data_IF_693385512441
#
_entry.id   IF_693385512441
#
_cell.length_a   1.000
_cell.length_b   1.000
_cell.length_c   1.000
_cell.angle_alpha   90.00
_cell.angle_beta   90.00
_cell.angle_gamma   90.00
#
_symmetry.space_group_name_H-M   'P 1'
#
loop_
_entity.id
_entity.type
_entity.pdbx_description
1 polymer ?
#
# COMPACT_ATOMS: atom_id res chain seq x y z
N UNK A 1 5.67 33.17 2.84
CA UNK A 1 7.16 32.37 2.91
C UNK A 1 7.45 32.73 4.13
N UNK A 2 7.70 31.86 5.05
CA UNK A 2 8.65 31.69 6.50
C UNK A 2 9.51 31.28 6.35
N UNK A 3 10.69 32.04 6.59
CA UNK A 3 12.17 31.51 6.81
C UNK A 3 12.75 31.58 8.18
N UNK A 4 12.87 30.77 9.18
CA UNK A 4 13.66 30.97 10.25
C UNK A 4 13.92 29.47 10.40
N UNK A 5 15.08 29.86 11.77
CA UNK A 5 16.31 28.56 12.15
C UNK A 5 16.40 28.79 13.93
N UNK A 6 15.08 27.44 13.88
CA UNK A 6 14.59 27.82 15.30
C UNK A 6 14.14 25.98 16.24
N UNK A 7 14.73 25.78 17.56
CA UNK A 7 14.79 24.18 17.70
C UNK A 7 13.22 23.37 17.32
N UNK A 8 12.06 24.33 17.44
CA UNK A 8 11.19 23.90 16.88
C UNK A 8 10.36 25.15 16.05
N UNK A 9 9.71 25.17 15.02
CA UNK A 9 7.97 25.97 14.56
C UNK A 9 6.94 25.58 14.95
N UNK A 10 5.99 26.19 14.67
CA UNK A 10 5.00 26.00 15.18
C UNK A 10 4.10 27.15 14.06
N UNK A 11 3.23 26.00 13.32
CA UNK A 11 2.94 27.21 12.21
C UNK A 11 1.33 26.38 12.80
N UNK A 12 0.00 27.66 13.44
CA UNK A 12 -1.28 27.44 13.42
C UNK A 12 -1.95 28.36 12.74
N UNK A 13 -2.54 28.55 12.01
CA UNK A 13 -3.50 28.97 11.33
C UNK A 13 -5.00 28.87 11.69
N UNK A 14 -5.06 28.14 12.66
CA UNK A 14 -6.66 27.69 12.80
C UNK A 14 -7.82 28.65 13.67
N UNK A 15 -6.76 29.08 14.64
CA UNK A 15 -7.45 30.43 15.93
C UNK A 15 -7.52 32.01 15.11
N UNK A 16 -7.63 31.75 14.01
CA UNK A 16 -7.07 33.73 13.21
C UNK A 16 -8.26 34.15 13.02
N UNK A 17 -9.41 34.27 13.86
CA UNK A 17 -10.96 35.12 13.23
C UNK A 17 -10.53 36.92 12.75
N UNK A 18 -9.56 37.27 12.17
CA UNK A 18 -8.98 38.57 12.06
C UNK A 18 -7.98 38.10 11.02
N UNK A 19 -7.64 37.26 10.20
CA UNK A 19 -7.30 37.47 8.90
C UNK A 19 -7.55 36.66 7.32
N UNK A 20 -8.25 37.75 6.73
CA UNK A 20 -8.70 37.14 5.29
C UNK A 20 -7.43 36.67 4.57
N UNK A 21 -6.59 36.07 4.68
CA UNK A 21 -5.62 35.27 4.05
C UNK A 21 -5.93 34.04 3.39
N UNK A 22 -7.03 34.19 2.58
CA UNK A 22 -7.29 33.37 1.59
C UNK A 22 -6.29 32.52 1.08
N UNK A 23 -4.63 32.68 1.78
CA UNK A 23 -3.82 32.01 0.44
C UNK A 23 -3.97 30.77 0.15
N UNK A 24 -4.18 30.98 -1.29
CA UNK A 24 -3.89 29.62 -2.31
C UNK A 24 -3.03 29.03 -2.59
N UNK A 25 -2.22 29.32 -1.74
CA UNK A 25 -0.91 28.50 -1.51
C UNK A 25 -0.34 29.18 -0.22
N UNK A 26 0.74 28.09 0.37
CA UNK A 26 1.37 28.55 1.62
C UNK A 26 2.88 27.28 0.89
N UNK A 27 3.99 28.09 1.38
CA UNK A 27 5.27 27.69 1.18
C UNK A 27 6.09 27.34 1.89
N UNK A 28 6.66 26.75 2.41
CA UNK A 28 7.40 26.47 3.99
C UNK A 28 8.74 25.77 3.33
N UNK A 29 9.98 26.59 3.17
CA UNK A 29 11.30 26.32 3.54
C UNK A 29 11.99 26.56 4.84
N UNK A 30 12.28 25.13 5.39
CA UNK A 30 12.59 25.40 7.22
C UNK A 30 13.71 24.04 7.42
N UNK A 31 15.04 24.35 8.17
CA UNK A 31 15.52 23.23 8.73
C UNK A 31 15.75 23.54 10.45
N UNK A 32 14.62 23.06 10.79
CA UNK A 32 14.35 23.01 12.41
C UNK A 32 14.55 21.69 13.05
N UNK A 33 14.51 21.26 14.03
CA UNK A 33 14.62 19.81 14.44
C UNK A 33 13.35 19.48 14.55
N UNK A 34 11.97 20.40 14.95
CA UNK A 34 10.67 19.59 14.89
C UNK A 34 9.70 20.66 13.84
N UNK A 35 8.87 20.45 13.40
CA UNK A 35 7.78 21.28 12.75
C UNK A 35 6.50 20.39 12.55
N UNK A 36 5.55 21.66 13.06
CA UNK A 36 3.66 21.17 13.74
C UNK A 36 3.24 22.45 12.45
N UNK A 37 2.72 21.53 11.71
CA UNK A 37 1.74 23.16 11.20
C UNK A 37 0.12 22.04 11.14
N UNK A 38 -0.78 23.17 11.55
CA UNK A 38 -2.14 23.21 11.86
C UNK A 38 -3.04 24.27 10.94
N UNK A 39 -3.40 24.07 9.52
CA UNK A 39 -3.78 24.78 8.33
C UNK A 39 -4.80 24.24 7.65
N UNK A 40 -5.80 25.52 7.16
CA UNK A 40 -6.84 25.03 6.25
C UNK A 40 -6.92 26.17 4.77
N UNK A 41 -5.68 25.97 3.81
CA UNK A 41 -4.98 26.52 3.01
C UNK A 41 -5.85 25.20 1.56
N UNK A 42 -5.77 26.30 0.21
CA UNK A 42 -6.10 25.16 -0.65
C UNK A 42 -4.43 24.89 -1.25
N UNK A 43 -3.95 25.09 -0.84
CA UNK A 43 -2.36 24.11 -0.92
C UNK A 43 -1.58 24.64 -0.19
N UNK A 44 -0.57 23.51 0.35
CA UNK A 44 0.35 23.60 0.98
C UNK A 44 1.80 22.90 0.41
N UNK A 45 3.10 23.35 0.40
CA UNK A 45 3.98 22.89 -0.25
C UNK A 45 5.06 23.18 0.99
N UNK A 46 5.73 22.05 1.09
CA UNK A 46 6.81 21.82 2.22
C UNK A 46 8.22 21.42 1.99
N UNK A 47 9.56 22.12 1.61
CA UNK A 47 10.73 21.68 1.30
C UNK A 47 11.36 21.68 2.53
N UNK A 48 11.86 20.52 3.13
CA UNK A 48 12.52 20.79 4.80
C UNK A 48 13.43 19.80 5.33
N UNK A 49 14.80 19.69 5.54
CA UNK A 49 15.33 18.65 6.45
C UNK A 49 14.70 18.67 7.68
N UNK A 50 13.79 18.61 8.18
CA UNK A 50 13.40 18.53 9.90
C UNK A 50 13.41 17.33 10.16
N UNK A 51 13.81 16.88 11.16
CA UNK A 51 14.10 15.31 11.45
C UNK A 51 12.33 14.89 12.07
N UNK A 52 11.88 15.62 12.46
CA UNK A 52 10.22 15.44 12.71
C UNK A 52 9.43 16.98 12.06
N UNK A 53 8.44 16.15 11.41
CA UNK A 53 7.07 17.19 10.77
C UNK A 53 5.76 16.35 10.75
N UNK A 54 5.01 16.87 11.64
CA UNK A 54 3.32 16.94 12.22
C UNK A 54 3.36 17.74 11.33
N UNK A 55 1.74 17.41 10.51
CA UNK A 55 0.78 18.20 9.65
C UNK A 55 -0.81 17.98 9.81
N UNK A 56 -1.25 18.51 10.60
CA UNK A 56 -2.73 18.54 10.87
C UNK A 56 -3.83 19.48 9.47
N UNK A 57 -4.23 19.34 8.40
CA UNK A 57 -4.44 20.22 7.96
C UNK A 57 -5.84 19.01 7.03
N UNK A 58 -6.51 21.06 6.16
CA UNK A 58 -7.77 20.25 5.40
C UNK A 58 -7.44 21.16 3.49
N UNK A 59 -6.49 20.54 3.40
CA UNK A 59 -5.94 21.17 2.24
C UNK A 59 -6.73 20.45 1.14
N UNK A 60 -6.41 21.43 -0.42
CA UNK A 60 -7.17 20.51 -1.66
C UNK A 60 -5.87 19.99 -2.09
N UNK A 61 -4.58 20.37 -1.94
CA UNK A 61 -3.33 20.10 -2.65
C UNK A 61 -2.24 19.67 -1.54
N UNK A 62 -1.26 18.72 -0.75
CA UNK A 62 0.07 18.85 -0.15
C UNK A 62 0.46 18.12 -1.06
N UNK A 63 1.88 18.95 -0.64
CA UNK A 63 3.31 18.55 -1.33
C UNK A 63 3.96 18.53 -0.30
N UNK A 64 4.99 17.48 0.12
CA UNK A 64 6.12 17.24 0.64
C UNK A 64 7.24 16.55 0.06
N UNK A 65 7.86 17.36 -0.19
CA UNK A 65 9.12 17.27 -0.03
C UNK A 65 10.80 16.96 0.87
N UNK A 66 11.26 15.70 1.57
CA UNK A 66 12.33 15.63 2.37
C UNK A 66 13.33 14.85 1.86
N UNK A 67 13.42 15.12 0.25
CA UNK A 67 14.40 13.88 -0.08
C UNK A 67 16.27 14.51 0.01
N UNK A 68 16.28 15.95 0.29
CA UNK A 68 17.19 16.36 0.65
C UNK A 68 17.78 16.27 2.82
N UNK A 69 16.75 15.21 3.01
CA UNK A 69 17.37 15.15 4.20
C UNK A 69 18.43 13.48 4.63
N UNK A 70 19.29 13.96 5.20
CA UNK A 70 20.40 12.77 5.46
C UNK A 70 19.98 12.56 6.69
N UNK A 71 19.19 12.59 7.47
CA UNK A 71 18.91 12.13 8.68
C UNK A 71 17.84 11.37 8.81
N UNK A 72 17.11 10.38 9.60
CA UNK A 72 15.78 10.22 9.69
C UNK A 72 15.20 10.86 10.36
N UNK A 73 13.54 11.00 8.82
CA UNK A 73 12.64 12.19 9.14
C UNK A 73 11.57 10.99 9.90
N UNK A 74 10.76 11.49 10.82
CA UNK A 74 9.71 11.41 11.23
C UNK A 74 8.42 12.05 10.97
N UNK A 75 7.22 11.29 9.85
CA UNK A 75 6.37 12.41 9.48
C UNK A 75 5.26 11.65 10.00
N UNK A 76 4.27 12.89 10.43
CA UNK A 76 3.00 12.04 10.53
C UNK A 76 2.13 13.63 9.83
N UNK A 77 0.91 12.63 9.01
CA UNK A 77 0.21 13.61 8.18
C UNK A 77 -1.37 12.94 8.93
N UNK A 78 -2.29 13.69 9.27
CA UNK A 78 -3.42 13.65 9.13
C UNK A 78 -4.08 14.52 7.97
N UNK A 79 -4.87 14.72 7.34
CA UNK A 79 -5.59 15.59 6.14
C UNK A 79 -7.01 14.53 5.68
N UNK A 80 -7.65 15.86 4.99
CA UNK A 80 -9.25 14.92 4.27
C UNK A 80 -8.93 15.68 3.12
N UNK A 81 -9.90 15.42 2.02
CA UNK A 81 -9.94 15.59 0.66
C UNK A 81 -9.33 16.43 0.03
N UNK A 82 -7.70 15.64 -0.43
CA UNK A 82 -6.41 16.31 -0.41
C UNK A 82 -6.37 15.30 -1.70
N UNK A 83 -5.27 15.87 -2.52
CA UNK A 83 -4.07 15.56 -3.55
C UNK A 83 -2.90 15.48 -2.31
N UNK A 84 -2.49 14.42 -2.00
CA UNK A 84 -1.04 14.35 -1.56
C UNK A 84 -0.03 13.68 -2.15
N UNK A 85 0.97 13.94 -2.41
CA UNK A 85 2.48 13.80 -2.85
C UNK A 85 3.11 13.90 -2.02
N UNK A 86 4.02 12.74 -1.57
CA UNK A 86 4.69 12.57 -0.87
C UNK A 86 6.52 12.17 -1.16
N UNK A 87 7.11 12.80 -1.21
CA UNK A 87 8.90 12.35 -1.75
C UNK A 87 9.83 12.47 -0.49
N UNK A 88 10.28 11.18 -0.08
CA UNK A 88 11.12 11.48 0.97
C UNK A 88 12.31 9.95 1.00
N UNK A 89 13.10 10.34 1.71
CA UNK A 89 14.75 9.54 1.64
C UNK A 89 14.38 9.23 3.33
N UNK A 90 15.08 7.47 3.87
CA UNK A 90 14.96 7.67 5.14
C UNK A 90 14.28 8.10 6.20
N UNK A 91 12.71 7.67 6.22
CA UNK A 91 11.45 8.42 6.93
C UNK A 91 11.26 7.22 7.43
N UNK A 92 10.43 7.41 8.19
CA UNK A 92 9.08 7.08 9.48
C UNK A 92 8.14 8.14 8.55
N UNK A 93 6.85 7.23 8.18
CA UNK A 93 5.72 7.96 7.53
C UNK A 93 4.38 7.28 8.34
N UNK A 94 3.66 7.86 8.69
CA UNK A 94 2.58 7.83 9.10
C UNK A 94 1.15 9.00 8.67
N UNK A 95 0.22 8.58 8.06
CA UNK A 95 -0.45 8.99 7.05
C UNK A 95 -2.00 8.24 7.66
N UNK A 96 -2.45 9.65 7.67
CA UNK A 96 -4.39 9.14 8.33
C UNK A 96 -4.83 10.26 7.41
N UNK A 97 -5.77 9.27 6.17
CA UNK A 97 -6.47 10.46 5.72
C UNK A 97 -8.33 9.94 4.87
N UNK A 98 -8.87 10.85 4.89
CA UNK A 98 -9.80 10.44 3.68
C UNK A 98 -10.57 10.86 2.81
N UNK A 99 -11.03 10.59 1.61
CA UNK A 99 -11.23 11.23 0.33
C UNK A 99 -10.46 11.99 -0.10
N UNK A 100 -9.03 10.73 -0.38
CA UNK A 100 -7.47 11.74 -1.18
C UNK A 100 -7.01 10.99 -2.33
N UNK A 101 -6.27 11.22 -2.85
CA UNK A 101 -5.43 10.78 -4.16
C UNK A 101 -3.90 11.19 -3.60
N UNK A 102 -3.30 10.02 -3.05
CA UNK A 102 -1.74 9.67 -2.52
C UNK A 102 -1.03 9.20 -3.40
N UNK A 103 -0.08 10.00 -3.93
CA UNK A 103 1.13 9.67 -4.66
C UNK A 103 2.12 9.07 -3.56
N UNK A 104 3.12 8.50 -3.17
CA UNK A 104 4.41 8.36 -2.38
C UNK A 104 5.38 8.09 -2.98
N UNK A 105 6.79 8.51 -3.07
CA UNK A 105 7.87 7.87 -3.32
C UNK A 105 8.86 8.07 -2.23
N UNK A 106 9.31 6.73 -1.91
CA UNK A 106 10.46 6.41 -1.04
C UNK A 106 11.50 5.83 -0.92
N UNK A 107 12.45 6.07 -0.35
CA UNK A 107 13.40 5.14 -0.15
C UNK A 107 13.91 5.04 1.50
N UNK A 108 13.99 3.76 1.86
CA UNK A 108 14.62 2.99 2.96
C UNK A 108 13.68 3.32 4.36
N UNK A 109 12.39 3.28 3.97
CA UNK A 109 11.00 4.18 5.18
C UNK A 109 10.28 2.94 5.15
N UNK A 110 9.63 3.62 6.05
CA UNK A 110 8.79 2.70 7.18
C UNK A 110 7.86 3.49 6.59
N UNK A 111 6.79 3.02 6.22
CA UNK A 111 5.09 3.22 6.08
C UNK A 111 3.70 2.98 7.13
N UNK A 112 3.18 3.58 7.16
CA UNK A 112 2.01 3.41 7.80
C UNK A 112 0.76 3.88 7.14
N UNK A 113 0.24 3.71 6.85
CA UNK A 113 -0.85 4.21 6.05
C UNK A 113 -2.39 3.83 6.53
N UNK A 114 -3.18 4.45 6.82
CA UNK A 114 -4.76 4.13 7.08
C UNK A 114 -5.68 4.64 6.30
N UNK A 115 -6.24 4.67 5.35
CA UNK A 115 -6.85 5.22 4.68
C UNK A 115 -8.30 5.24 4.09
N UNK A 116 -9.90 5.88 3.72
CA UNK A 116 -10.72 5.63 3.09
C UNK A 116 -11.47 6.08 2.13
N UNK A 117 -12.40 5.42 1.05
CA UNK A 117 -12.54 6.27 -0.20
C UNK A 117 -11.55 6.72 -0.66
N UNK A 118 -10.06 6.16 -1.41
CA UNK A 118 -8.66 6.77 -1.53
C UNK A 118 -8.32 6.25 -2.66
N UNK A 119 -7.41 6.58 -3.41
CA UNK A 119 -6.57 6.35 -4.50
C UNK A 119 -4.73 6.37 -3.84
N UNK A 120 -4.48 4.97 -3.83
CA UNK A 120 -2.91 5.19 -3.47
C UNK A 120 -1.93 4.63 -4.62
N UNK A 121 -1.06 5.18 -4.94
CA UNK A 121 -0.05 5.18 -5.97
C UNK A 121 1.33 4.93 -5.26
N UNK A 122 2.20 4.04 -4.82
CA UNK A 122 3.18 4.14 -4.07
C UNK A 122 4.26 3.24 -4.65
N UNK A 123 5.21 3.89 -4.92
CA UNK A 123 6.85 3.11 -5.08
C UNK A 123 8.00 3.31 -4.09
N UNK A 124 7.94 2.27 -4.00
CA UNK A 124 9.32 2.42 -2.73
C UNK A 124 10.38 1.09 -2.72
N UNK A 125 10.96 1.49 -2.42
CA UNK A 125 12.52 0.73 -1.92
C UNK A 125 12.98 0.30 -1.17
N UNK A 126 13.70 -0.96 -0.45
CA UNK A 126 14.28 -0.99 0.53
C UNK A 126 13.39 -0.66 1.84
N UNK A 127 11.70 -1.01 2.11
CA UNK A 127 10.82 -0.07 2.87
C UNK A 127 10.22 -1.35 3.52
N UNK A 128 9.27 -1.07 4.54
CA UNK A 128 8.39 -1.82 5.24
C UNK A 128 6.78 -0.95 4.77
N UNK A 129 6.10 -1.76 4.66
CA UNK A 129 4.53 -1.38 4.40
C UNK A 129 3.97 -1.77 5.34
N UNK A 130 2.63 -1.01 5.90
CA UNK A 130 1.61 -1.43 6.90
C UNK A 130 0.43 -0.60 5.80
N UNK A 131 -0.63 -1.28 5.01
CA UNK A 131 -1.86 -0.12 4.82
C UNK A 131 -3.00 -0.87 5.20
N UNK A 132 -3.79 0.30 5.48
CA UNK A 132 -4.77 -0.88 6.01
C UNK A 132 -6.28 0.29 4.97
N UNK A 133 -6.85 0.12 4.35
CA UNK A 133 -7.68 0.67 3.66
C UNK A 133 -9.67 0.53 3.22
N UNK A 134 -10.33 1.02 3.64
CA UNK A 134 -11.75 0.51 2.58
C UNK A 134 -11.97 1.93 1.13
N UNK A 135 -12.69 1.32 0.31
CA UNK A 135 -12.74 1.63 -0.33
C UNK A 135 -11.84 2.47 -1.72
N UNK A 136 -11.02 1.93 -1.83
CA UNK A 136 -9.53 2.29 -2.26
C UNK A 136 -9.45 1.70 -3.74
N UNK A 137 -8.27 2.51 -4.11
CA UNK A 137 -7.87 2.14 -5.41
C UNK A 137 -6.12 1.60 -5.19
N UNK A 138 -5.61 1.05 -5.20
CA UNK A 138 -4.05 0.82 -4.82
C UNK A 138 -3.31 0.37 -6.30
N UNK A 139 -2.32 0.93 -6.54
CA UNK A 139 -0.92 0.78 -7.15
C UNK A 139 -0.21 0.88 -6.60
N UNK A 140 1.11 -0.02 -6.20
CA UNK A 140 2.29 -0.76 -5.83
C UNK A 140 3.20 -1.30 -6.43
N UNK A 141 4.13 -0.64 -6.67
CA UNK A 141 5.54 -1.04 -7.04
C UNK A 141 6.76 -1.09 -6.07
N UNK A 142 6.91 -1.91 -5.80
CA UNK A 142 8.00 -1.94 -4.64
C UNK A 142 9.65 -2.74 -5.52
N UNK A 143 10.41 -2.82 -4.25
CA UNK A 143 12.09 -3.87 -4.71
C UNK A 143 12.74 -3.87 -3.08
N UNK A 144 12.70 -4.71 -2.67
CA UNK A 144 13.13 -5.48 -1.55
C UNK A 144 12.66 -4.78 -0.25
N UNK A 145 11.48 -5.42 -0.33
CA UNK A 145 10.40 -4.33 0.59
C UNK A 145 9.02 -5.71 1.37
N UNK A 146 8.96 -5.18 2.55
CA UNK A 146 7.69 -6.40 3.22
C UNK A 146 6.64 -5.14 3.31
N UNK A 147 5.71 -5.77 2.68
CA UNK A 147 4.45 -5.48 3.15
C UNK A 147 3.33 -6.27 3.31
N UNK A 148 2.17 -5.46 4.07
CA UNK A 148 1.25 -5.72 5.06
C UNK A 148 0.14 -5.16 4.56
N UNK A 149 -1.01 -6.02 3.98
CA UNK A 149 -1.94 -5.06 3.33
C UNK A 149 -3.70 -5.72 3.97
N UNK A 150 -3.88 -4.89 4.61
CA UNK A 150 -5.77 -5.32 4.77
C UNK A 150 -6.61 -4.21 4.00
N UNK A 151 -7.33 -4.84 3.39
CA UNK A 151 -8.43 -3.83 2.80
C UNK A 151 -9.90 -4.64 2.47
N UNK A 152 -10.85 -3.39 2.30
CA UNK A 152 -12.40 -3.78 2.39
C UNK A 152 -12.70 -3.23 0.87
N UNK A 153 -13.48 -3.63 0.54
CA UNK A 153 -14.27 -3.17 -1.44
C UNK A 153 -13.10 -2.39 -2.09
N UNK A 154 -11.82 -2.77 -1.99
CA UNK A 154 -10.64 -2.22 -2.89
C UNK A 154 -10.08 -2.76 -4.61
N UNK A 155 -9.56 -2.05 -5.05
CA UNK A 155 -8.81 -2.52 -6.68
C UNK A 155 -7.50 -2.57 -6.38
N UNK A 156 -6.28 -3.54 -6.46
CA UNK A 156 -5.29 -3.35 -5.97
C UNK A 156 -4.40 -4.22 -6.99
N UNK A 157 -3.58 -3.24 -7.47
CA UNK A 157 -2.86 -3.87 -8.78
C UNK A 157 -1.18 -3.87 -8.19
N UNK A 158 -0.01 -4.37 -7.69
CA UNK A 158 1.31 -5.15 -6.88
C UNK A 158 2.01 -5.30 -7.93
N UNK A 159 3.19 -4.48 -8.14
CA UNK A 159 4.41 -5.00 -8.79
C UNK A 159 5.91 -5.55 -7.45
N UNK A 160 6.53 -6.33 -7.55
CA UNK A 160 7.40 -6.37 -7.06
C UNK A 160 8.51 -7.01 -7.09
N UNK A 161 9.71 -6.84 -6.12
CA UNK A 161 10.68 -7.87 -6.40
C UNK A 161 11.57 -7.94 -5.02
N UNK A 162 12.05 -9.44 -5.22
CA UNK A 162 12.71 -9.73 -3.59
C UNK A 162 11.66 -8.90 -2.21
N UNK A 163 10.50 -9.21 -2.46
CA UNK A 163 9.63 -9.15 -1.40
C UNK A 163 8.94 -9.97 -0.74
N UNK A 164 8.24 -9.70 0.59
CA UNK A 164 7.46 -10.43 1.39
C UNK A 164 6.01 -9.93 1.65
N UNK A 165 5.03 -10.49 1.13
CA UNK A 165 3.52 -10.12 0.97
C UNK A 165 2.85 -10.42 1.95
N UNK A 166 2.01 -9.91 2.14
CA UNK A 166 0.82 -10.42 3.22
C UNK A 166 -0.35 -9.84 2.98
N UNK A 167 -1.38 -10.40 2.32
CA UNK A 167 -2.70 -9.45 2.04
C UNK A 167 -3.98 -9.90 2.35
N UNK A 168 -4.44 -9.35 3.24
CA UNK A 168 -5.82 -10.28 3.81
C UNK A 168 -6.94 -8.91 3.02
N UNK A 169 -7.70 -9.51 1.95
CA UNK A 169 -9.07 -8.73 1.82
C UNK A 169 -10.34 -9.05 1.43
N UNK A 170 -11.27 -8.33 1.97
CA UNK A 170 -12.82 -8.88 1.22
C UNK A 170 -13.20 -7.89 0.16
N UNK A 171 -14.48 -8.38 -0.81
CA UNK A 171 -14.86 -7.86 -2.17
C UNK A 171 -13.81 -7.03 -2.47
N UNK A 172 -12.55 -7.75 -3.34
CA UNK A 172 -11.35 -6.70 -3.83
C UNK A 172 -10.97 -7.54 -5.21
N UNK A 173 -10.37 -6.81 -6.11
CA UNK A 173 -10.02 -7.52 -6.95
C UNK A 173 -8.44 -7.18 -7.23
N UNK A 174 -7.42 -7.64 -7.31
CA UNK A 174 -6.35 -8.28 -6.94
C UNK A 174 -5.65 -8.50 -8.29
N UNK A 175 -4.76 -7.71 -8.58
CA UNK A 175 -3.29 -8.12 -9.70
C UNK A 175 -2.04 -8.23 -9.21
N UNK A 176 -1.49 -9.38 -8.93
CA UNK A 176 -0.47 -9.06 -8.28
C UNK A 176 0.45 -9.84 -9.65
N UNK A 177 2.00 -9.29 -10.07
CA UNK A 177 3.28 -9.41 -10.57
C UNK A 177 4.21 -9.36 -9.59
N UNK A 178 4.93 -10.71 -9.02
CA UNK A 178 6.00 -10.71 -8.18
C UNK A 178 7.51 -11.80 -8.72
N UNK A 179 8.52 -11.02 -8.58
CA UNK A 179 9.75 -11.87 -8.64
C UNK A 179 10.65 -12.04 -7.57
N UNK A 180 10.52 -13.27 -6.78
CA UNK A 180 11.68 -13.94 -5.50
C UNK A 180 11.04 -13.15 -4.23
N UNK A 181 9.69 -13.54 -4.41
CA UNK A 181 9.09 -13.02 -3.28
C UNK A 181 8.39 -14.50 -2.42
N UNK A 182 7.87 -13.85 -1.32
CA UNK A 182 7.06 -14.72 -0.52
C UNK A 182 5.30 -13.81 -0.30
N UNK A 183 4.45 -15.09 -0.74
CA UNK A 183 2.95 -14.28 -0.51
C UNK A 183 2.74 -15.06 0.65
N UNK A 184 1.33 -14.45 1.16
CA UNK A 184 0.53 -14.72 1.89
C UNK A 184 -0.51 -14.17 1.65
N UNK A 185 -1.72 -14.66 1.25
CA UNK A 185 -3.01 -14.07 0.66
C UNK A 185 -4.62 -14.48 1.18
N UNK A 186 -5.20 -14.25 2.37
CA UNK A 186 -6.43 -14.66 2.76
C UNK A 186 -7.40 -13.57 2.12
N UNK A 187 -8.34 -14.34 1.57
CA UNK A 187 -9.64 -13.32 0.61
C UNK A 187 -10.75 -13.89 0.78
N UNK A 188 -12.05 -12.96 0.88
CA UNK A 188 -13.38 -13.30 0.54
C UNK A 188 -13.78 -12.69 -0.30
N UNK A 189 -15.10 -13.22 -1.34
CA UNK A 189 -15.61 -12.65 -2.70
C UNK A 189 -14.65 -11.55 -3.41
N UNK A 190 -13.30 -12.57 -3.84
CA UNK A 190 -12.33 -11.44 -4.78
C UNK A 190 -12.12 -12.34 -5.54
N UNK A 191 -11.69 -11.52 -6.68
CA UNK A 191 -11.05 -11.83 -8.05
C UNK A 191 -9.57 -11.91 -7.61
N UNK A 192 -8.57 -12.67 -8.11
CA UNK A 192 -7.15 -12.70 -8.17
C UNK A 192 -6.55 -12.99 -9.19
N UNK A 193 -5.28 -12.30 -9.68
CA UNK A 193 -4.57 -12.70 -10.53
C UNK A 193 -2.81 -12.87 -10.78
N UNK A 194 -2.59 -13.64 -10.34
CA UNK A 194 -1.42 -13.79 -10.05
C UNK A 194 0.09 -13.84 -11.01
N UNK A 195 0.64 -13.82 -11.28
CA UNK A 195 2.14 -13.59 -12.34
C UNK A 195 3.32 -13.52 -11.29
N UNK A 196 4.11 -14.96 -11.31
CA UNK A 196 5.01 -15.20 -10.05
C UNK A 196 6.17 -15.90 -10.63
N UNK A 197 7.25 -15.67 -10.42
CA UNK A 197 8.46 -16.33 -10.80
C UNK A 197 9.48 -16.78 -9.13
N UNK A 198 9.84 -17.54 -9.43
CA UNK A 198 10.73 -17.92 -8.15
C UNK A 198 10.33 -17.76 -6.29
N UNK A 199 8.93 -18.10 -6.51
CA UNK A 199 8.03 -17.67 -5.11
C UNK A 199 7.31 -18.50 -4.22
N UNK A 200 7.24 -18.11 -3.38
CA UNK A 200 6.64 -18.91 -2.27
C UNK A 200 5.31 -18.73 -1.96
N UNK A 201 3.85 -18.92 -1.99
CA UNK A 201 2.90 -18.71 -2.20
C UNK A 201 1.97 -19.85 -1.18
N UNK A 202 1.26 -19.17 -0.49
CA UNK A 202 -0.13 -19.87 0.57
C UNK A 202 -1.01 -18.72 0.55
N UNK A 203 -2.46 -19.38 -0.66
CA UNK A 203 -3.55 -18.83 -0.43
C UNK A 203 -4.83 -19.07 0.22
N UNK A 204 -5.21 -18.64 0.97
CA UNK A 204 -6.33 -18.67 1.53
C UNK A 204 -7.82 -18.37 0.84
N UNK A 205 -8.84 -18.57 0.25
CA UNK A 205 -10.10 -18.00 -0.89
C UNK A 205 -11.30 -18.65 -0.53
N UNK A 206 -12.26 -18.05 -0.31
CA UNK A 206 -13.44 -18.24 -0.10
C UNK A 206 -14.61 -17.19 -0.88
N UNK A 207 -15.18 -18.03 -2.09
CA UNK A 207 -16.18 -17.13 -3.05
C UNK A 207 -15.53 -16.61 -4.16
N UNK A 208 -14.10 -17.01 -4.28
CA UNK A 208 -13.27 -16.00 -5.30
C UNK A 208 -12.93 -17.09 -6.67
N UNK A 209 -12.30 -16.20 -7.75
CA UNK A 209 -11.91 -16.56 -8.75
C UNK A 209 -10.26 -16.39 -8.70
N UNK A 210 -9.70 -17.68 -9.11
CA UNK A 210 -8.11 -17.55 -9.60
C UNK A 210 -7.79 -17.58 -10.67
N UNK A 211 -6.97 -16.67 -10.97
CA UNK A 211 -6.12 -17.14 -12.12
C UNK A 211 -4.79 -17.19 -11.78
N UNK A 212 -3.29 -17.80 -11.79
CA UNK A 212 -2.29 -17.78 -11.08
C UNK A 212 -1.57 -18.51 -12.66
N UNK A 213 -0.60 -18.00 -12.62
CA UNK A 213 0.57 -18.38 -13.49
C UNK A 213 1.95 -17.93 -12.73
N UNK A 214 2.55 -19.37 -12.96
CA UNK A 214 4.12 -19.34 -11.87
C UNK A 214 5.17 -20.16 -12.41
N UNK A 215 6.20 -19.79 -12.25
CA UNK A 215 7.12 -20.63 -12.55
C UNK A 215 8.68 -20.56 -11.07
N UNK A 216 9.00 -21.92 -11.45
CA UNK A 216 9.98 -22.28 -10.25
C UNK A 216 9.49 -22.05 -8.49
N UNK A 217 8.34 -22.10 -8.10
CA UNK A 217 7.51 -21.84 -7.29
C UNK A 217 6.89 -22.79 -6.17
N UNK A 218 6.59 -22.48 -4.93
CA UNK A 218 6.08 -23.49 -4.23
C UNK A 218 4.65 -22.56 -4.17
N UNK A 219 3.57 -23.57 -4.02
CA UNK A 219 2.60 -22.86 -4.18
C UNK A 219 1.17 -23.75 -3.15
N UNK A 220 0.85 -23.13 -2.20
CA UNK A 220 -0.14 -24.14 -1.36
C UNK A 220 -1.45 -23.52 -1.66
N UNK A 221 -2.48 -23.51 -1.70
CA UNK A 221 -4.18 -22.80 -2.00
C UNK A 221 -5.05 -24.02 -0.96
N UNK A 222 -5.92 -23.35 -0.37
CA UNK A 222 -6.95 -23.73 0.00
C UNK A 222 -7.95 -22.61 -0.23
N UNK A 223 -8.94 -23.62 -0.70
CA UNK A 223 -10.26 -22.93 -1.14
C UNK A 223 -11.40 -23.22 -1.26
N UNK A 224 -12.68 -22.19 -0.64
CA UNK A 224 -14.04 -22.87 -0.92
C UNK A 224 -15.03 -21.96 -1.60
N UNK A 225 -15.65 -22.59 -2.25
CA UNK A 225 -16.47 -22.25 -3.66
C UNK A 225 -16.35 -21.27 -4.40
N UNK A 226 -15.16 -22.13 -5.08
CA UNK A 226 -13.87 -20.60 -6.19
C UNK A 226 -13.92 -21.48 -7.80
N UNK A 227 -13.58 -20.52 -8.08
CA UNK A 227 -12.79 -21.05 -9.73
C UNK A 227 -11.41 -20.94 -9.89
N UNK A 228 -10.88 -21.92 -9.83
CA UNK A 228 -9.03 -21.76 -10.05
C UNK A 228 -8.94 -22.16 -11.57
N UNK A 229 -8.18 -21.54 -12.43
CA UNK A 229 -7.26 -21.60 -13.22
C UNK A 229 -6.11 -21.39 -13.04
N UNK A 230 -5.57 -22.46 -13.15
CA UNK A 230 -3.28 -22.32 -12.67
C UNK A 230 -2.54 -23.03 -14.18
N UNK A 231 -1.77 -22.16 -14.53
CA UNK A 231 -0.21 -22.52 -15.50
C UNK A 231 0.38 -22.82 -14.39
N UNK A 232 1.60 -23.83 -14.08
CA UNK A 232 2.53 -23.84 -13.76
C UNK A 232 3.97 -24.22 -14.29
N UNK A 233 4.97 -24.07 -13.86
CA UNK A 233 6.46 -24.93 -14.77
C UNK A 233 7.32 -24.75 -13.12
N UNK A 234 8.01 -25.92 -13.12
CA UNK A 234 8.73 -26.59 -12.03
C UNK A 234 7.87 -26.13 -10.47
N UNK A 235 7.38 -26.43 -10.70
CA UNK A 235 6.08 -26.10 -9.16
C UNK A 235 5.60 -27.43 -8.16
N UNK A 236 6.00 -27.13 -7.00
CA UNK A 236 5.16 -27.47 -6.09
C UNK A 236 3.68 -27.31 -5.63
N UNK A 237 3.02 -27.89 -5.88
CA UNK A 237 1.88 -27.44 -5.79
C UNK A 237 0.59 -28.20 -4.95
N UNK A 238 0.41 -27.59 -3.97
CA UNK A 238 -0.42 -28.17 -3.12
C UNK A 238 -2.11 -27.82 -2.89
N UNK A 239 -3.26 -28.35 -3.32
CA UNK A 239 -4.74 -27.74 -3.49
C UNK A 239 -5.07 -28.56 -2.60
N UNK A 240 -5.93 -28.18 -1.27
CA UNK A 240 -7.22 -28.15 -0.79
C UNK A 240 -8.40 -27.42 -1.34
N UNK A 241 -9.51 -28.09 -1.62
CA UNK A 241 -10.52 -27.61 -1.88
C UNK A 241 -12.01 -28.02 -1.90
N UNK A 242 -12.99 -26.82 -1.63
CA UNK A 242 -14.36 -27.09 -1.77
C UNK A 242 -15.49 -26.74 -2.15
N UNK A 243 -16.53 -27.56 -3.03
CA UNK A 243 -17.26 -26.82 -4.03
C UNK A 243 -16.82 -25.76 -5.06
N UNK A 244 -15.44 -26.47 -5.40
CA UNK A 244 -14.76 -25.15 -6.76
C UNK A 244 -14.68 -26.10 -8.21
N UNK A 245 -14.34 -25.47 -8.99
CA UNK A 245 -14.49 -25.91 -10.52
C UNK A 245 -12.53 -25.31 -10.07
N UNK A 246 -11.74 -26.70 -11.08
CA UNK A 246 -10.35 -26.60 -11.36
C UNK A 246 -9.81 -26.62 -12.66
N UNK A 247 -9.01 -25.87 -13.43
CA UNK A 247 -8.79 -26.14 -15.05
C UNK A 247 -6.70 -25.89 -14.18
N UNK A 248 -6.08 -27.13 -14.55
CA UNK A 248 -4.37 -27.02 -14.02
C UNK A 248 -3.63 -27.46 -15.77
N UNK A 249 -2.93 -26.73 -16.13
CA UNK A 249 -1.74 -26.90 -16.61
C UNK A 249 -0.86 -26.75 -16.04
N UNK A 250 0.36 -27.91 -16.07
CA UNK A 250 1.37 -28.36 -15.23
C UNK A 250 2.60 -28.58 -16.22
N UNK A 251 3.84 -28.77 -15.96
CA UNK A 251 5.16 -28.70 -16.33
C UNK A 251 6.01 -29.23 -15.37
N UNK A 252 6.71 -30.11 -15.27
CA UNK A 252 8.25 -30.48 -14.29
C UNK A 252 7.52 -30.23 -12.93
N UNK A 253 6.05 -30.44 -12.87
CA UNK A 253 5.70 -30.12 -11.09
C UNK A 253 5.32 -31.42 -10.36
N UNK A 254 5.42 -31.08 -9.16
CA UNK A 254 5.09 -31.62 -8.08
C UNK A 254 3.23 -31.44 -7.88
N UNK A 255 2.25 -32.43 -7.71
CA UNK A 255 1.17 -32.10 -7.46
C UNK A 255 0.39 -32.66 -6.32
N UNK A 256 -0.45 -32.59 -5.58
CA UNK A 256 -1.17 -33.16 -4.51
C UNK A 256 -2.59 -32.26 -4.38
N UNK A 257 -3.42 -32.76 -4.92
CA UNK A 257 -4.56 -32.27 -4.79
C UNK A 257 -6.18 -32.73 -3.65
N UNK A 258 -6.05 -32.30 -2.95
CA UNK A 258 -7.66 -33.13 -2.09
C UNK A 258 -8.78 -32.17 -2.30
N UNK A 259 -10.10 -32.65 -2.77
CA UNK A 259 -11.19 -32.11 -3.03
C UNK A 259 -12.58 -33.28 -2.26
N UNK A 260 -13.37 -31.63 -1.38
CA UNK A 260 -14.15 -32.56 -1.33
C UNK A 260 -15.37 -31.67 -1.40
N UNK A 261 -16.31 -32.64 -2.11
CA UNK A 261 -17.40 -31.88 -3.03
C UNK A 261 -18.52 -32.38 -2.35
N UNK A 262 -19.48 -31.80 -1.59
CA UNK A 262 -20.77 -31.94 -0.95
C UNK A 262 -21.72 -31.90 -1.86
N UNK A 263 -21.70 -33.44 -2.58
CA UNK A 263 -22.66 -33.88 -3.69
C UNK A 263 -24.28 -33.58 -2.58
N UNK A 264 -25.39 -33.20 -2.72
CA UNK A 264 -26.36 -33.33 -2.14
C UNK A 264 -27.21 -33.93 -3.16
N UNK A 265 -27.35 -35.73 -3.18
CA UNK A 265 -28.34 -35.78 -3.92
C UNK A 265 -29.81 -35.42 -3.57
#
# INVERSE_FOLDING_TARGET
HYRTSNSALTIDTSNNTSNNTNNSALIIDTSNSALTIDTSNSALTIDTSNSALTIDTSNSALTIDTSNNTSNSALTIDTSNSALTIDTNNSALTINTSNSALTIDTHNSALTIDTSNSALTIDTSNSALTIDTSNSALTIDTSNSALTIDTHNSALTIDTSNSALTIDTSNSALTIDTNNSALTIDTHNSALTIDTSNSALTIDTSNSALTIDTSNSALTIDTSNSALTIDTSNTALTIDTSNSALTIDTSNSALTIDTSNTTRD
#
